data_IF_400699654499
#
_entry.id   IF_400699654499
#
_cell.length_a   1.000
_cell.length_b   1.000
_cell.length_c   1.000
_cell.angle_alpha   90.00
_cell.angle_beta   90.00
_cell.angle_gamma   90.00
#
_symmetry.space_group_name_H-M   'P 1'
#
loop_
_entity.id
_entity.type
_entity.pdbx_description
1 polymer ?
#
# COMPACT_ATOMS: atom_id res chain seq x y z
N UNK A 1 12.18 -8.67 -12.56
CA UNK A 1 10.67 -8.96 -13.42
C UNK A 1 10.12 -7.80 -14.42
N UNK A 2 10.11 -8.77 -15.18
CA UNK A 2 9.65 -8.04 -16.49
C UNK A 2 8.12 -7.80 -16.47
N UNK A 3 7.58 -6.20 -16.54
CA UNK A 3 6.45 -5.59 -16.23
C UNK A 3 5.84 -4.82 -17.80
N UNK A 4 6.15 -5.46 -18.65
CA UNK A 4 5.40 -5.38 -20.04
C UNK A 4 4.44 -6.31 -20.03
N UNK A 5 3.60 -5.91 -21.29
CA UNK A 5 2.40 -6.79 -21.82
C UNK A 5 1.24 -7.86 -20.45
N UNK A 6 1.21 -6.70 -19.68
CA UNK A 6 0.30 -7.19 -18.08
C UNK A 6 -0.79 -6.52 -17.91
N UNK A 7 -1.31 -7.25 -17.33
CA UNK A 7 -3.07 -6.93 -16.22
C UNK A 7 -2.54 -6.86 -15.33
N UNK A 8 -2.96 -5.85 -14.85
CA UNK A 8 -2.16 -5.02 -13.55
C UNK A 8 -3.58 -4.61 -12.63
N UNK A 9 -3.71 -5.35 -11.79
CA UNK A 9 -4.79 -4.19 -10.64
C UNK A 9 -4.43 -3.11 -9.64
N UNK A 10 -4.83 -2.05 -9.54
CA UNK A 10 -4.26 -1.56 -8.60
C UNK A 10 -5.21 -0.68 -7.88
N UNK A 11 -5.40 -1.28 -6.57
CA UNK A 11 -6.32 -0.84 -5.23
C UNK A 11 -6.15 0.61 -4.73
N UNK A 12 -7.28 1.36 -4.66
CA UNK A 12 -6.48 2.96 -4.13
C UNK A 12 -5.96 3.78 -5.43
N UNK A 13 -6.04 3.43 -6.67
CA UNK A 13 -5.62 3.67 -7.88
C UNK A 13 -5.72 5.31 -8.36
N UNK A 14 -6.94 6.45 -7.54
CA UNK A 14 -7.73 7.38 -7.83
C UNK A 14 -6.43 8.56 -7.69
N UNK A 15 -5.69 8.69 -6.47
CA UNK A 15 -4.70 9.32 -6.11
C UNK A 15 -3.07 8.96 -5.85
N UNK A 16 -2.23 9.87 -5.20
CA UNK A 16 -1.28 9.03 -4.55
C UNK A 16 -0.36 8.62 -5.41
N UNK A 17 0.45 7.51 -4.63
CA UNK A 17 0.75 6.85 -5.42
C UNK A 17 0.50 5.49 -5.94
N UNK A 18 -0.95 4.83 -5.80
CA UNK A 18 -1.73 4.36 -6.58
C UNK A 18 -1.77 5.11 -8.39
N UNK A 19 -2.12 6.37 -8.11
CA UNK A 19 -2.38 7.10 -9.14
C UNK A 19 -0.79 6.93 -10.19
N UNK A 20 -0.06 7.18 -9.46
CA UNK A 20 1.40 7.45 -10.59
C UNK A 20 2.34 5.87 -10.63
N UNK A 21 1.65 5.23 -10.11
CA UNK A 21 2.02 3.84 -10.95
C UNK A 21 0.80 3.22 -11.87
N UNK A 22 -0.19 3.61 -12.17
CA UNK A 22 -1.48 3.33 -12.88
C UNK A 22 -1.05 4.34 -14.17
N UNK A 23 -0.39 5.67 -14.08
CA UNK A 23 0.43 6.32 -14.91
C UNK A 23 1.81 6.23 -15.50
N UNK A 24 2.47 5.37 -14.88
CA UNK A 24 3.68 4.80 -15.75
C UNK A 24 3.88 3.35 -16.23
N UNK A 25 2.53 2.73 -15.53
CA UNK A 25 2.14 1.17 -15.86
C UNK A 25 1.63 1.52 -17.07
N UNK A 26 1.06 1.80 -17.33
CA UNK A 26 0.08 2.36 -18.85
C UNK A 26 0.37 2.38 -19.98
N UNK A 27 1.71 2.32 -20.18
CA UNK A 27 2.78 2.60 -21.47
C UNK A 27 2.35 1.48 -22.04
N UNK A 28 2.75 0.45 -21.07
CA UNK A 28 2.88 -1.25 -22.12
C UNK A 28 1.81 -2.58 -21.13
N UNK A 29 1.09 -1.65 -20.17
CA UNK A 29 0.12 -2.65 -19.68
C UNK A 29 -1.34 -2.39 -19.79
N UNK A 30 -2.40 -3.59 -19.62
CA UNK A 30 -4.18 -2.82 -19.23
C UNK A 30 -3.67 -2.38 -17.27
N UNK A 31 -4.51 -1.88 -17.33
CA UNK A 31 -4.93 -1.53 -16.30
C UNK A 31 -6.03 -1.29 -15.37
N UNK A 32 -6.17 -2.41 -14.76
CA UNK A 32 -7.58 -2.04 -13.53
C UNK A 32 -7.27 -1.36 -12.32
N UNK A 33 -8.20 -0.14 -12.93
CA UNK A 33 -8.04 0.53 -11.50
C UNK A 33 -9.85 0.67 -10.58
N UNK A 34 -9.00 0.17 -8.99
CA UNK A 34 -10.23 0.07 -8.20
C UNK A 34 -10.16 1.14 -7.34
N UNK A 35 -11.29 1.70 -7.13
CA UNK A 35 -11.21 2.87 -6.21
C UNK A 35 -12.50 3.18 -5.70
N UNK A 36 -13.17 4.15 -4.48
CA UNK A 36 -14.49 4.46 -4.20
C UNK A 36 -14.82 5.58 -5.14
N UNK A 37 -13.89 6.35 -5.90
CA UNK A 37 -14.71 7.14 -6.01
C UNK A 37 -14.17 7.43 -7.34
N UNK A 38 -15.52 6.75 -8.17
CA UNK A 38 -15.61 6.31 -9.72
C UNK A 38 -14.57 7.44 -10.44
N UNK A 39 -15.71 8.47 -10.33
CA UNK A 39 -14.79 10.11 -10.77
C UNK A 39 -13.68 10.54 -11.09
N UNK A 40 -12.96 9.89 -9.74
CA UNK A 40 -11.55 10.37 -10.06
C UNK A 40 -10.73 9.43 -10.48
N UNK A 41 -11.06 7.80 -10.83
CA UNK A 41 -10.01 6.72 -11.42
C UNK A 41 -11.04 6.67 -12.90
N UNK A 42 -12.22 7.04 -13.44
CA UNK A 42 -12.32 7.45 -15.17
C UNK A 42 -11.45 8.66 -15.09
N UNK A 43 -11.48 9.93 -14.41
CA UNK A 43 -10.59 10.74 -14.90
C UNK A 43 -9.10 10.30 -15.10
N UNK A 44 -8.62 9.81 -14.35
CA UNK A 44 -7.60 8.91 -14.35
C UNK A 44 -6.82 8.16 -15.36
N UNK A 45 -8.27 7.17 -16.03
CA UNK A 45 -8.31 6.33 -17.14
C UNK A 45 -8.13 7.48 -18.29
N UNK A 46 -8.98 8.27 -18.54
CA UNK A 46 -8.81 9.31 -19.68
C UNK A 46 -7.05 9.26 -19.94
N UNK A 47 -6.59 9.85 -18.68
CA UNK A 47 -4.95 10.28 -18.91
C UNK A 47 -4.00 9.11 -19.07
N UNK A 48 -4.47 7.89 -19.10
CA UNK A 48 -3.27 6.55 -19.04
C UNK A 48 -3.54 6.25 -20.59
N UNK A 49 -1.95 5.99 -21.20
CA UNK A 49 -1.97 5.84 -22.51
C UNK A 49 -2.88 4.67 -23.24
N UNK A 50 -2.85 4.35 -24.74
CA UNK A 50 -4.50 4.17 -25.04
C UNK A 50 -3.72 2.18 -25.03
N UNK A 51 -4.73 1.79 -24.00
CA UNK A 51 -4.91 0.44 -23.62
C UNK A 51 -6.04 -0.34 -23.16
N UNK A 52 -6.33 -1.48 -22.83
CA UNK A 52 -7.69 -2.10 -22.84
C UNK A 52 -7.72 -1.70 -21.36
N UNK A 53 -8.00 -0.49 -20.43
CA UNK A 53 -7.73 -0.23 -19.13
C UNK A 53 -9.24 0.10 -19.15
N UNK A 54 -9.54 -0.87 -17.51
CA UNK A 54 -10.87 -1.05 -16.56
C UNK A 54 -11.18 0.02 -15.26
N UNK A 55 -12.09 0.59 -15.15
CA UNK A 55 -12.31 1.24 -14.00
C UNK A 55 -13.78 0.57 -13.01
N UNK A 56 -12.97 0.43 -12.27
CA UNK A 56 -14.67 -0.36 -10.95
C UNK A 56 -14.07 0.66 -9.66
N UNK A 57 -15.55 1.14 -9.39
CA UNK A 57 -16.16 1.60 -8.11
C UNK A 57 -16.01 0.61 -7.18
N UNK A 58 -15.63 0.57 -6.04
CA UNK A 58 -15.32 -0.88 -4.85
C UNK A 58 -14.58 -0.39 -3.90
N UNK A 59 -15.37 -0.60 -2.40
CA UNK A 59 -14.61 -0.38 -1.33
C UNK A 59 -14.31 -1.82 -0.89
N UNK A 60 -12.81 -1.90 -1.36
CA UNK A 60 -12.29 -3.26 -0.54
C UNK A 60 -12.66 -3.79 1.27
N UNK A 61 -13.16 -2.87 1.42
CA UNK A 61 -13.65 -3.45 3.02
C UNK A 61 -15.03 -3.92 2.92
N UNK A 62 -15.67 -3.57 1.88
CA UNK A 62 -16.85 -4.20 1.64
C UNK A 62 -17.08 -5.72 1.13
N UNK A 63 -17.36 -6.60 1.40
CA UNK A 63 -17.38 -7.57 0.89
C UNK A 63 -18.49 -7.96 -0.16
N UNK A 64 -19.41 -7.63 -0.44
CA UNK A 64 -20.01 -7.20 -1.78
C UNK A 64 -19.61 -6.65 -2.73
N UNK A 65 -19.43 -5.17 -2.76
CA UNK A 65 -18.03 -4.66 -3.81
C UNK A 65 -17.26 -5.55 -4.63
N UNK A 66 -16.38 -6.41 -3.41
CA UNK A 66 -15.30 -7.29 -3.90
C UNK A 66 -15.55 -8.51 -4.52
N UNK A 67 -17.17 -8.91 -4.24
CA UNK A 67 -17.24 -9.73 -5.46
C UNK A 67 -17.80 -9.46 -6.65
N UNK A 68 -18.45 -8.21 -6.77
CA UNK A 68 -18.83 -7.16 -7.76
C UNK A 68 -17.54 -6.96 -8.85
N UNK A 69 -16.87 -6.40 -8.22
CA UNK A 69 -15.12 -6.24 -8.48
C UNK A 69 -14.80 -7.40 -9.21
N UNK A 70 -14.69 -8.65 -8.22
CA UNK A 70 -14.04 -9.76 -8.66
C UNK A 70 -14.77 -10.30 -10.02
N UNK A 71 -16.28 -10.53 -10.24
CA UNK A 71 -16.90 -10.70 -11.49
C UNK A 71 -16.55 -10.07 -12.57
N UNK A 72 -16.59 -8.69 -12.00
CA UNK A 72 -16.46 -7.94 -13.39
C UNK A 72 -14.85 -7.99 -14.11
N UNK A 73 -14.04 -8.53 -13.30
CA UNK A 73 -12.42 -8.24 -13.57
C UNK A 73 -12.40 -9.78 -14.54
N UNK A 74 -12.45 -10.68 -13.83
CA UNK A 74 -13.03 -11.86 -14.62
C UNK A 74 -13.32 -12.10 -16.16
N UNK A 75 -14.45 -11.47 -16.02
CA UNK A 75 -15.20 -11.52 -17.21
C UNK A 75 -14.57 -10.05 -18.52
N UNK A 76 -13.76 -9.26 -18.12
CA UNK A 76 -13.14 -8.68 -18.92
C UNK A 76 -11.66 -8.98 -19.18
N UNK A 77 -10.99 -9.87 -18.46
CA UNK A 77 -9.54 -10.26 -18.27
C UNK A 77 -9.38 -11.95 -17.92
N UNK A 78 -9.08 -12.47 -19.18
CA UNK A 78 -8.56 -13.97 -19.15
C UNK A 78 -7.44 -14.58 -18.30
N UNK A 79 -6.85 -13.44 -17.63
CA UNK A 79 -5.32 -13.84 -17.05
C UNK A 79 -4.98 -12.47 -15.97
N UNK A 80 -4.80 -12.66 -14.87
CA UNK A 80 -4.64 -11.31 -13.95
C UNK A 80 -2.95 -12.08 -13.55
N UNK A 81 -2.05 -10.65 -13.92
CA UNK A 81 -0.20 -10.70 -14.08
C UNK A 81 -0.06 -10.14 -12.48
N UNK A 82 -0.56 -9.18 -12.37
CA UNK A 82 -0.24 -8.24 -11.02
C UNK A 82 -0.81 -7.71 -10.22
N UNK A 83 -1.08 -7.64 -8.73
CA UNK A 83 -2.06 -7.37 -7.93
C UNK A 83 -1.12 -6.22 -7.25
N UNK A 84 -1.84 -5.03 -6.78
CA UNK A 84 -0.94 -4.05 -6.26
C UNK A 84 -2.29 -3.38 -4.88
N UNK A 85 -1.82 -3.88 -3.92
CA UNK A 85 -2.44 -3.52 -2.81
C UNK A 85 -2.15 -2.16 -2.50
N UNK A 86 -2.59 -0.96 -2.87
CA UNK A 86 -2.54 0.05 -2.51
C UNK A 86 -3.32 1.10 -1.41
N UNK A 87 -4.54 0.63 -1.96
CA UNK A 87 -5.42 1.01 -0.92
C UNK A 87 -4.85 1.13 0.85
N UNK A 88 -5.42 2.32 1.54
CA UNK A 88 -5.17 2.29 2.34
C UNK A 88 -5.26 3.68 3.21
N UNK A 89 -5.67 3.85 4.61
CA UNK A 89 -5.98 5.12 5.21
C UNK A 89 -4.88 4.94 6.20
N UNK A 90 -4.53 6.36 6.36
CA UNK A 90 -3.73 6.60 7.63
C UNK A 90 -4.47 7.29 8.68
N UNK A 91 -4.09 7.48 10.07
CA UNK A 91 -4.96 7.36 10.82
C UNK A 91 -3.84 8.06 12.24
N UNK A 92 -4.11 9.15 12.84
CA UNK A 92 -3.17 9.95 13.69
C UNK A 92 -4.02 10.20 14.80
N UNK A 93 -4.04 10.18 15.95
CA UNK A 93 -4.49 10.59 17.40
C UNK A 93 -3.81 9.91 18.38
N UNK A 94 -4.05 10.70 19.70
CA UNK A 94 -3.83 9.94 20.96
C UNK A 94 -5.12 8.50 21.13
N UNK A 95 -3.76 7.62 21.74
CA UNK A 95 -4.81 6.40 21.75
C UNK A 95 -5.85 6.17 22.17
N UNK A 96 -6.12 6.84 23.35
CA UNK A 96 -7.73 7.56 23.98
C UNK A 96 -8.35 8.29 23.27
N UNK A 97 -8.10 8.49 22.18
CA UNK A 97 -9.10 9.85 21.65
C UNK A 97 -9.61 9.05 20.15
N UNK A 98 -9.40 8.08 20.01
CA UNK A 98 -9.71 6.94 19.10
C UNK A 98 -11.46 6.23 19.34
N UNK A 99 -12.44 6.66 18.60
CA UNK A 99 -13.32 5.63 18.43
C UNK A 99 -13.55 4.07 17.97
N UNK A 100 -13.80 3.20 17.98
CA UNK A 100 -14.09 1.82 17.55
C UNK A 100 -14.21 1.59 16.24
N UNK A 101 -15.25 2.73 15.74
CA UNK A 101 -15.82 2.86 14.19
C UNK A 101 -14.56 3.24 13.56
N UNK A 102 -13.72 4.41 14.28
CA UNK A 102 -12.48 4.58 13.54
C UNK A 102 -11.07 2.93 13.50
N UNK A 103 -11.15 2.84 14.72
CA UNK A 103 -10.43 1.80 14.69
C UNK A 103 -10.73 0.48 13.64
N UNK A 104 -11.86 0.23 13.63
CA UNK A 104 -12.19 -0.88 12.65
C UNK A 104 -11.93 -0.71 11.41
N UNK A 105 -12.53 0.80 10.96
CA UNK A 105 -12.46 1.33 9.78
C UNK A 105 -11.19 1.20 9.18
N UNK A 106 -9.83 1.95 9.96
CA UNK A 106 -8.37 1.24 9.45
C UNK A 106 -7.93 0.15 9.32
N UNK A 107 -8.88 -1.08 10.38
CA UNK A 107 -8.42 -2.03 10.05
C UNK A 107 -9.31 -2.86 8.67
N UNK A 108 -10.36 -2.59 8.83
CA UNK A 108 -10.88 -3.31 7.65
C UNK A 108 -10.16 -2.90 6.33
N UNK A 109 -10.35 -1.73 6.03
CA UNK A 109 -9.35 -0.96 5.14
C UNK A 109 -8.16 -1.41 4.62
N UNK A 110 -7.29 -1.75 5.88
CA UNK A 110 -5.67 -1.84 5.54
C UNK A 110 -4.97 -3.73 5.65
N UNK A 111 -6.22 -3.91 6.11
CA UNK A 111 -5.81 -5.22 6.32
C UNK A 111 -6.78 -6.10 5.81
N UNK A 112 -8.03 -6.22 6.68
CA UNK A 112 -8.86 -7.02 6.46
C UNK A 112 -9.04 -6.75 4.52
N UNK A 113 -9.45 -6.12 3.70
CA UNK A 113 -9.52 -5.76 2.44
C UNK A 113 -8.34 -6.20 1.76
N UNK A 114 -7.42 -6.01 2.24
CA UNK A 114 -6.04 -6.12 1.59
C UNK A 114 -5.98 -8.01 1.42
N UNK A 115 -6.13 -8.47 2.55
CA UNK A 115 -6.32 -10.06 2.48
C UNK A 115 -7.30 -10.33 2.05
N UNK A 116 -8.77 -9.61 1.87
CA UNK A 116 -9.53 -10.78 0.86
C UNK A 116 -9.76 -10.36 -0.50
N UNK A 117 -9.10 -9.05 -1.01
CA UNK A 117 -9.02 -9.17 -2.08
C UNK A 117 -8.15 -10.09 -3.22
N UNK A 118 -6.72 -9.58 -1.90
CA UNK A 118 -5.33 -10.95 -2.49
C UNK A 118 -6.07 -12.64 -2.58
N UNK A 119 -7.23 -12.51 -2.11
CA UNK A 119 -7.54 -14.21 -1.52
C UNK A 119 -8.33 -14.64 -2.83
N UNK A 120 -8.98 -13.43 -3.39
CA UNK A 120 -9.54 -13.31 -4.33
C UNK A 120 -8.98 -13.97 -5.74
N UNK A 121 -8.19 -13.42 -6.03
CA UNK A 121 -6.45 -12.97 -7.37
C UNK A 121 -5.42 -14.55 -7.08
N UNK A 122 -5.65 -14.89 -6.26
CA UNK A 122 -4.63 -15.64 -5.63
C UNK A 122 -4.68 -16.83 -6.79
N UNK A 123 -5.15 -17.30 -7.41
CA UNK A 123 -5.46 -18.68 -7.97
C UNK A 123 -5.07 -17.93 -9.35
N UNK A 124 -5.65 -17.12 -10.04
CA UNK A 124 -5.23 -16.18 -11.25
C UNK A 124 -3.52 -16.36 -11.41
N UNK A 125 -3.25 -15.28 -9.59
CA UNK A 125 -1.62 -15.19 -10.08
C UNK A 125 -0.84 -16.35 -9.90
N UNK A 126 -1.31 -17.34 -9.12
CA UNK A 126 -0.68 -19.18 -9.54
C UNK A 126 -0.29 -19.49 -10.94
N UNK A 127 -1.43 -19.22 -11.46
CA UNK A 127 -1.75 -19.71 -13.03
C UNK A 127 -0.91 -18.71 -14.15
N UNK A 128 -0.88 -17.48 -13.84
CA UNK A 128 0.14 -16.49 -14.50
C UNK A 128 1.43 -16.14 -14.50
N UNK A 129 2.02 -17.14 -12.96
CA UNK A 129 3.36 -17.09 -11.90
C UNK A 129 3.71 -15.15 -11.97
N UNK A 130 2.21 -14.78 -11.48
CA UNK A 130 2.36 -13.59 -11.62
C UNK A 130 2.88 -13.32 -10.17
N UNK A 131 2.47 -11.48 -9.79
CA UNK A 131 3.00 -11.01 -8.65
C UNK A 131 2.04 -9.94 -7.77
N UNK A 132 2.18 -10.21 -6.45
CA UNK A 132 1.74 -9.29 -5.34
C UNK A 132 2.58 -8.13 -5.09
N UNK A 133 1.93 -7.03 -4.78
CA UNK A 133 2.87 -5.96 -4.25
C UNK A 133 2.08 -5.22 -3.50
N UNK A 134 2.17 -5.01 -1.96
CA UNK A 134 1.47 -4.93 -0.79
C UNK A 134 2.24 -3.67 -0.51
N UNK A 135 1.64 -2.26 -0.56
CA UNK A 135 2.07 -1.15 -0.26
C UNK A 135 1.73 -0.67 1.65
N UNK A 136 3.04 -0.92 1.85
CA UNK A 136 3.14 -0.87 3.64
C UNK A 136 3.48 0.50 3.82
N UNK A 137 4.73 0.89 4.81
CA UNK A 137 4.96 1.50 5.13
C UNK A 137 6.18 1.85 6.19
N UNK A 138 6.36 2.74 6.21
CA UNK A 138 7.52 3.00 7.19
C UNK A 138 7.43 2.90 8.67
N UNK A 139 6.19 3.31 9.21
CA UNK A 139 5.19 3.34 10.03
C UNK A 139 5.23 1.22 10.05
N UNK A 140 5.16 0.47 9.19
CA UNK A 140 4.97 -0.97 9.03
C UNK A 140 6.70 -1.45 10.00
N UNK A 141 7.65 -0.63 10.10
CA UNK A 141 8.61 -1.23 10.43
C UNK A 141 9.48 -0.39 11.59
N UNK A 142 8.85 1.04 12.15
CA UNK A 142 9.09 1.23 13.22
C UNK A 142 7.59 2.14 13.53
N UNK A 143 7.34 1.70 14.51
CA UNK A 143 5.76 1.91 15.60
C UNK A 143 5.89 3.31 16.06
N UNK A 144 5.38 4.45 15.50
CA UNK A 144 5.31 5.85 16.32
C UNK A 144 4.47 5.95 17.16
N UNK A 145 4.01 6.66 17.75
CA UNK A 145 3.20 7.27 19.09
C UNK A 145 1.75 8.04 17.79
N UNK A 146 1.19 7.97 18.36
CA UNK A 146 -0.49 8.46 18.07
C UNK A 146 -0.32 7.89 16.53
N UNK A 147 0.50 6.99 16.24
CA UNK A 147 -0.11 6.25 14.89
C UNK A 147 -0.23 4.79 15.27
N UNK A 148 -0.93 4.64 16.40
CA UNK A 148 -0.88 2.93 16.81
C UNK A 148 -1.37 2.26 16.69
N UNK A 149 -2.96 2.43 16.19
CA UNK A 149 -3.42 1.56 14.57
C UNK A 149 -2.97 1.10 13.27
N UNK A 150 -2.58 2.57 12.92
CA UNK A 150 -2.00 2.47 11.51
C UNK A 150 -0.59 2.13 11.79
N UNK A 151 0.15 1.76 12.50
CA UNK A 151 1.53 1.35 12.27
C UNK A 151 0.89 0.01 12.91
N UNK A 152 -0.11 -0.79 13.77
CA UNK A 152 -0.50 -2.21 13.92
C UNK A 152 -0.76 -2.80 12.91
N UNK A 153 -1.50 -1.67 11.78
CA UNK A 153 -2.14 -2.05 10.23
C UNK A 153 -1.19 -2.59 9.42
N UNK A 154 0.19 -1.86 9.37
CA UNK A 154 1.42 -1.85 8.26
C UNK A 154 2.12 -2.59 9.01
N UNK A 155 2.44 -3.18 10.15
CA UNK A 155 3.23 -3.88 10.99
C UNK A 155 1.98 -5.49 10.10
N UNK A 156 0.79 -5.82 10.39
CA UNK A 156 0.11 -6.78 10.00
C UNK A 156 0.42 -7.35 8.42
N UNK A 157 0.40 -6.14 7.52
CA UNK A 157 0.61 -6.35 6.36
C UNK A 157 2.07 -6.20 5.83
N UNK A 158 2.84 -6.17 6.50
CA UNK A 158 4.46 -7.02 6.24
C UNK A 158 4.70 -8.29 6.86
N UNK A 159 3.96 -8.56 7.92
CA UNK A 159 3.85 -10.32 8.03
C UNK A 159 3.11 -10.91 7.15
N UNK A 160 2.21 -10.65 6.82
CA UNK A 160 1.12 -11.48 5.51
C UNK A 160 2.17 -10.92 4.55
N UNK A 161 2.87 -10.17 3.88
CA UNK A 161 3.57 -10.20 2.92
C UNK A 161 4.42 -11.51 2.96
N UNK A 162 5.44 -11.35 4.00
CA UNK A 162 6.52 -12.62 4.42
C UNK A 162 5.71 -13.82 4.49
N UNK A 163 5.02 -14.14 4.82
CA UNK A 163 4.58 -15.27 5.35
C UNK A 163 3.83 -15.71 3.29
N UNK A 164 3.27 -14.76 3.08
CA UNK A 164 2.75 -14.96 2.06
C UNK A 164 3.85 -15.57 0.82
N UNK A 165 4.73 -15.00 0.61
CA UNK A 165 5.91 -15.06 0.29
C UNK A 165 6.74 -16.32 0.43
N UNK A 166 6.27 -16.75 1.40
CA UNK A 166 7.03 -18.20 1.65
C UNK A 166 6.24 -19.33 0.94
N UNK A 167 4.96 -19.02 1.04
CA UNK A 167 3.54 -19.99 0.50
C UNK A 167 3.72 -19.97 -0.44
N UNK A 168 3.83 -18.70 -1.49
CA UNK A 168 3.26 -18.90 -3.00
C UNK A 168 4.85 -19.33 -3.90
N UNK A 169 6.04 -19.48 -3.23
CA UNK A 169 7.55 -19.92 -3.87
C UNK A 169 7.28 -20.55 -4.79
N UNK A 170 7.09 -21.84 -4.31
CA UNK A 170 6.76 -22.91 -5.21
C UNK A 170 5.59 -22.64 -6.61
N UNK A 171 4.63 -21.71 -6.27
CA UNK A 171 3.88 -21.26 -7.52
C UNK A 171 4.22 -20.52 -8.50
N UNK A 172 5.87 -19.86 -7.96
CA UNK A 172 6.88 -18.90 -8.75
C UNK A 172 5.55 -17.76 -8.45
N UNK A 173 4.59 -17.29 -7.78
CA UNK A 173 4.20 -15.90 -7.49
C UNK A 173 5.25 -15.22 -6.65
N UNK A 174 5.38 -14.14 -7.17
CA UNK A 174 6.34 -13.55 -6.54
C UNK A 174 5.38 -12.37 -5.74
N UNK A 175 5.60 -12.31 -4.47
CA UNK A 175 5.58 -11.05 -3.22
C UNK A 175 6.09 -10.07 -2.95
N UNK A 176 5.79 -8.78 -3.05
CA UNK A 176 6.77 -7.97 -2.70
C UNK A 176 5.97 -6.88 -1.82
N UNK A 177 6.99 -6.22 -0.98
CA UNK A 177 6.10 -5.68 0.19
C UNK A 177 7.56 -4.10 -0.09
N UNK A 178 6.60 -3.28 0.15
CA UNK A 178 6.92 -2.04 -0.15
C UNK A 178 7.11 -0.94 1.14
N UNK A 179 8.01 -0.68 1.59
CA UNK A 179 8.07 0.17 2.80
C UNK A 179 8.30 1.69 2.29
N UNK A 180 7.48 3.18 1.83
CA UNK A 180 7.45 4.29 1.36
C UNK A 180 7.24 4.87 2.84
N UNK A 181 8.71 6.21 3.01
CA UNK A 181 8.09 6.87 4.17
C UNK A 181 6.81 8.00 3.80
N UNK A 182 6.86 8.80 4.77
CA UNK A 182 5.63 9.93 4.51
C UNK A 182 5.89 10.18 3.22
N UNK A 183 4.22 10.08 2.06
CA UNK A 183 4.50 10.81 0.83
C UNK A 183 2.99 11.86 0.99
N UNK A 184 3.46 12.64 -0.35
CA UNK A 184 2.52 13.58 -0.40
C UNK A 184 1.33 13.23 -0.67
N UNK A 185 0.38 12.74 -0.06
CA UNK A 185 -0.84 12.59 -0.48
C UNK A 185 -1.90 12.93 0.20
N UNK A 186 -3.48 12.71 -0.22
CA UNK A 186 -4.05 13.03 0.82
C UNK A 186 -4.88 12.33 2.09
N UNK A 187 -4.16 11.07 2.02
CA UNK A 187 -4.12 10.66 3.81
C UNK A 187 -3.09 10.81 4.28
N UNK A 188 -1.99 11.69 4.00
CA UNK A 188 -0.89 12.36 4.79
C UNK A 188 -1.78 13.36 5.09
N UNK A 189 -2.16 14.77 4.57
CA UNK A 189 -2.60 15.92 4.56
C UNK A 189 -3.57 15.63 6.34
N UNK A 190 -4.63 14.48 6.33
CA UNK A 190 -5.24 14.00 7.80
C UNK A 190 -4.59 13.73 8.81
N UNK A 191 -3.43 13.66 8.75
CA UNK A 191 -2.49 13.52 9.90
C UNK A 191 -1.14 14.82 9.99
N UNK A 192 -1.61 15.95 9.26
CA UNK A 192 -0.51 16.72 9.40
C UNK A 192 -0.27 17.22 10.94
N UNK A 193 -1.37 17.61 11.51
CA UNK A 193 -1.23 18.18 13.00
C UNK A 193 -0.58 17.36 13.54
N UNK A 194 -0.10 15.94 13.91
CA UNK A 194 0.75 15.34 14.65
C UNK A 194 2.34 14.89 13.72
N UNK A 195 2.07 14.64 12.82
CA UNK A 195 3.01 14.20 11.55
C UNK A 195 3.89 15.71 12.15
N UNK A 196 3.69 16.94 11.95
CA UNK A 196 4.64 18.00 12.40
C UNK A 196 5.75 17.73 13.60
N UNK A 197 5.37 17.25 14.72
CA UNK A 197 5.93 16.46 15.63
C UNK A 197 7.08 15.53 15.51
N UNK A 198 7.28 15.02 14.22
CA UNK A 198 8.71 13.62 14.13
C UNK A 198 8.84 14.74 12.73
N UNK A 199 8.80 16.04 12.05
CA UNK A 199 9.72 16.20 10.95
C UNK A 199 9.98 15.27 9.77
N UNK A 200 9.02 14.48 9.77
CA UNK A 200 9.44 13.32 8.35
C UNK A 200 9.77 14.28 7.09
N UNK A 201 10.60 13.48 6.74
CA UNK A 201 10.94 13.34 4.92
C UNK A 201 9.51 13.32 4.55
N UNK A 202 9.01 14.20 3.55
CA UNK A 202 8.24 13.74 2.38
C UNK A 202 8.73 13.55 1.46
N UNK A 203 8.21 12.56 0.39
CA UNK A 203 8.27 12.05 -0.87
C UNK A 203 7.23 12.46 -2.10
N UNK A 204 7.12 13.30 -3.26
CA UNK A 204 6.34 13.14 -4.37
C UNK A 204 5.94 11.65 -4.65
N UNK A 205 4.72 11.56 -4.78
CA UNK A 205 3.93 9.84 -5.23
C UNK A 205 4.63 9.87 -6.29
N UNK A 206 5.49 10.31 -7.22
CA UNK A 206 5.64 10.21 -8.22
C UNK A 206 7.25 9.14 -8.31
N UNK A 207 8.22 10.29 -7.12
CA UNK A 207 9.33 9.45 -6.98
C UNK A 207 9.03 7.80 -6.30
N UNK A 208 8.60 7.85 -5.62
CA UNK A 208 7.68 6.36 -5.26
C UNK A 208 7.30 5.57 -6.12
N UNK A 209 6.56 5.79 -7.00
CA UNK A 209 6.39 4.91 -8.00
C UNK A 209 7.33 4.86 -9.03
N UNK A 210 8.35 5.61 -9.01
CA UNK A 210 9.55 5.20 -9.63
C UNK A 210 10.39 3.65 -8.90
N UNK A 211 10.84 4.34 -7.68
CA UNK A 211 11.68 3.25 -7.10
C UNK A 211 10.87 2.04 -7.14
N UNK A 212 9.28 1.94 -6.95
CA UNK A 212 8.64 0.75 -6.61
C UNK A 212 8.72 0.06 -7.83
N UNK A 213 8.62 0.45 -8.65
CA UNK A 213 8.33 0.21 -10.07
C UNK A 213 9.90 -0.49 -10.45
N UNK A 214 11.45 0.25 -10.38
CA UNK A 214 12.55 -0.19 -10.15
C UNK A 214 12.75 -1.49 -9.26
N UNK A 215 12.50 -1.19 -7.97
CA UNK A 215 12.53 -2.73 -6.80
C UNK A 215 11.94 -4.16 -7.31
N UNK A 216 10.94 -3.84 -8.36
CA UNK A 216 10.02 -4.80 -8.52
C UNK A 216 10.41 -5.35 -9.87
N UNK A 217 11.00 -4.76 -10.71
CA UNK A 217 12.37 -5.11 -11.88
C UNK A 217 13.64 -5.87 -11.23
N UNK A 218 14.08 -5.02 -10.52
CA UNK A 218 15.20 -5.52 -9.57
C UNK A 218 14.75 -6.82 -8.93
N UNK A 219 13.97 -7.48 -9.14
CA UNK A 219 13.17 -8.51 -7.72
C UNK A 219 13.62 -8.35 -6.35
N UNK A 220 13.39 -6.70 -5.82
CA UNK A 220 13.95 -6.86 -4.63
C UNK A 220 12.63 -6.89 -3.75
N UNK A 221 12.77 -8.26 -2.99
CA UNK A 221 10.81 -8.62 -2.33
C UNK A 221 10.81 -7.91 -1.07
N UNK A 222 11.61 -6.77 -0.61
CA UNK A 222 11.61 -5.78 0.21
C UNK A 222 12.04 -4.18 -0.24
N UNK A 223 11.02 -3.49 -1.09
CA UNK A 223 11.81 -1.96 -1.22
C UNK A 223 11.52 -0.98 -0.21
N UNK A 224 12.68 -0.52 0.10
CA UNK A 224 12.27 0.68 0.98
C UNK A 224 13.52 2.26 -0.25
N UNK A 225 12.83 3.40 0.18
CA UNK A 225 13.67 4.10 0.04
C UNK A 225 14.98 4.31 0.20
N UNK A 226 15.74 4.39 -0.54
CA UNK A 226 17.49 5.36 -0.34
C UNK A 226 17.34 6.09 0.54
N UNK A 227 17.69 6.07 1.55
CA UNK A 227 17.29 7.12 2.53
C UNK A 227 18.37 6.21 3.95
N UNK A 228 18.32 7.52 4.78
CA UNK A 228 18.92 7.27 6.23
C UNK A 228 17.95 6.36 7.16
N UNK A 229 16.33 6.16 6.55
CA UNK A 229 15.69 5.84 7.47
C UNK A 229 16.07 4.38 7.84
N UNK A 230 17.34 3.12 6.65
CA UNK A 230 17.48 2.05 6.34
C UNK A 230 18.03 1.93 7.83
N UNK A 231 19.17 2.86 7.96
CA UNK A 231 20.16 2.75 8.68
C UNK A 231 19.16 2.77 10.31
N UNK A 232 18.26 3.74 10.59
CA UNK A 232 17.33 3.60 11.60
C UNK A 232 16.47 2.28 12.20
N UNK A 233 16.03 1.45 10.61
CA UNK A 233 16.07 0.27 11.40
C UNK A 233 16.46 -1.17 11.55
N UNK A 234 17.95 -1.02 10.84
CA UNK A 234 19.15 -1.54 11.49
C UNK A 234 19.19 -0.90 13.32
N UNK A 235 19.47 -0.16 13.18
CA UNK A 235 19.64 0.36 14.56
C UNK A 235 18.32 0.62 15.92
N UNK A 236 17.33 0.18 15.41
CA UNK A 236 16.10 -0.52 16.02
C UNK A 236 15.95 -1.84 16.69
N UNK A 237 16.39 -2.63 15.24
CA UNK A 237 16.72 -4.13 15.53
C UNK A 237 17.90 -4.39 17.07
N UNK A 238 19.12 -3.57 17.11
CA UNK A 238 19.82 -4.21 17.94
C UNK A 238 19.72 -2.86 18.86
N UNK A 239 19.03 -1.84 19.32
CA UNK A 239 19.57 -0.72 20.04
C UNK A 239 18.10 0.01 20.07
N UNK A 240 17.06 -0.81 20.25
CA UNK A 240 15.47 -0.42 20.71
C UNK A 240 15.81 1.04 21.88
N UNK A 241 16.07 0.55 22.95
CA UNK A 241 15.82 1.54 23.90
C UNK A 241 16.29 3.25 23.37
N UNK A 242 17.23 2.68 22.73
CA UNK A 242 17.56 4.49 21.87
C UNK A 242 16.28 4.96 20.87
N UNK A 243 15.67 4.12 20.46
CA UNK A 243 14.53 4.71 19.45
C UNK A 243 13.56 4.98 20.55
N UNK A 244 12.77 4.57 21.32
CA UNK A 244 12.25 4.27 22.41
C UNK A 244 12.27 5.37 23.38
N UNK A 245 13.39 5.67 23.39
CA UNK A 245 13.42 7.38 24.40
C UNK A 245 12.89 8.34 23.77
N UNK A 246 13.43 8.42 22.31
CA UNK A 246 13.81 9.79 21.41
C UNK A 246 11.86 9.90 20.42
N UNK A 247 11.17 8.78 20.42
CA UNK A 247 9.88 8.45 20.02
C UNK A 247 9.26 9.07 21.57
N UNK A 248 9.40 8.22 22.87
CA UNK A 248 8.63 8.58 23.86
C UNK A 248 8.96 10.34 24.35
N UNK A 249 10.10 11.07 24.06
CA UNK A 249 10.14 12.43 24.07
C UNK A 249 9.54 12.97 23.01
N UNK A 250 8.91 12.89 21.86
CA UNK A 250 7.98 13.33 21.14
C UNK A 250 6.42 13.16 21.92
N UNK A 251 6.06 11.88 22.04
CA UNK A 251 5.01 11.47 22.58
C UNK A 251 4.84 12.46 23.87
N UNK A 252 5.64 12.52 24.82
CA UNK A 252 5.70 13.56 25.87
C UNK A 252 5.08 14.85 25.39
N UNK A 253 5.43 15.80 24.52
CA UNK A 253 5.25 16.85 23.57
C UNK A 253 4.03 16.69 23.37
N UNK A 254 3.64 16.08 22.63
CA UNK A 254 2.06 15.79 22.18
C UNK A 254 1.15 15.72 23.09
N UNK A 255 1.32 14.95 23.86
CA UNK A 255 0.43 14.93 25.01
C UNK A 255 0.00 15.97 26.00
N UNK A 256 1.20 17.11 26.18
CA UNK A 256 1.42 18.02 27.47
C UNK A 256 0.82 19.41 26.21
N UNK A 257 0.07 19.23 24.84
CA UNK A 257 -0.50 20.10 24.19
C UNK A 257 -1.88 20.35 24.22
#
# INVERSE_FOLDING_TARGET
MNLKNKNIIITGAGEGIGKELALKLSLHNNIILIGRNIKKIEDLKNKLNPNNHLTIQCDIAVKEDLENAYNEIVNNYKSIDILINNAGISSAKKFNEYTDEEIEKVLDINIKGTILITKKFIEHLKKSKGAIVNIGSMFGEIAHPCYTIYSSSKFAIKGFSDALRRELNHFKVKVFYVSPRATKTQSLQQTDDIGKFFKMNVDEPEKVAKYIIKGINNNQFTIYPKSIERFFLFIQKFFTKLIDNNLSAISKKIYLK
#
